data_IF_996170565049
#
_entry.id   IF_996170565049
#
_cell.length_a   1.000
_cell.length_b   1.000
_cell.length_c   1.000
_cell.angle_alpha   90.00
_cell.angle_beta   90.00
_cell.angle_gamma   90.00
#
_symmetry.space_group_name_H-M   'P 1'
#
loop_
_entity.id
_entity.type
_entity.pdbx_description
1 polymer ?
#
# COMPACT_ATOMS: atom_id res chain seq x y z
N UNK A 1 -7.96 -1.18 -6.42
CA UNK A 1 -6.47 -1.99 -6.69
C UNK A 1 -6.59 -3.57 -5.96
N UNK A 2 -7.75 -4.12 -5.15
CA UNK A 2 -7.86 -5.25 -4.70
C UNK A 2 -8.71 -5.98 -6.28
N UNK A 3 -9.91 -5.21 -6.47
CA UNK A 3 -10.21 -6.20 -7.71
C UNK A 3 -9.56 -6.49 -8.71
N UNK A 4 -8.55 -5.65 -9.53
CA UNK A 4 -7.41 -5.99 -10.29
C UNK A 4 -6.57 -6.59 -9.70
N UNK A 5 -6.15 -7.45 -8.22
CA UNK A 5 -5.31 -8.08 -8.31
C UNK A 5 -6.33 -9.63 -8.06
N UNK A 6 -7.47 -9.52 -7.94
CA UNK A 6 -8.33 -10.64 -7.23
C UNK A 6 -8.97 -10.99 -8.77
N UNK A 7 -9.03 -10.13 -9.61
CA UNK A 7 -10.09 -10.71 -10.71
C UNK A 7 -9.05 -10.60 -11.95
N UNK A 8 -8.07 -9.80 -12.43
CA UNK A 8 -7.40 -9.76 -13.75
C UNK A 8 -6.11 -10.56 -13.65
N UNK A 9 -5.47 -10.63 -12.22
CA UNK A 9 -4.29 -11.39 -11.95
C UNK A 9 -4.11 -11.92 -10.65
N UNK A 10 -5.30 -13.35 -10.43
CA UNK A 10 -4.72 -13.76 -9.05
C UNK A 10 -3.64 -14.98 -9.34
N UNK A 11 -2.42 -14.28 -8.56
CA UNK A 11 -1.77 -15.03 -8.01
C UNK A 11 -1.66 -16.37 -7.30
N UNK A 12 -1.52 -17.31 -7.27
CA UNK A 12 -2.27 -18.80 -6.87
C UNK A 12 -0.75 -19.40 -5.74
N UNK A 13 -0.14 -19.44 -5.09
CA UNK A 13 1.43 -19.79 -5.18
C UNK A 13 0.82 -21.26 -4.56
N UNK A 14 1.69 -21.98 -5.12
CA UNK A 14 2.26 -23.27 -4.84
C UNK A 14 2.65 -24.22 -3.96
N UNK A 15 2.53 -24.50 -3.06
CA UNK A 15 2.90 -25.17 -1.38
C UNK A 15 3.55 -26.49 -2.12
N UNK A 16 4.62 -26.89 -1.41
CA UNK A 16 5.75 -26.24 -0.36
C UNK A 16 6.93 -25.50 -0.94
N UNK A 17 6.39 -25.14 -2.59
CA UNK A 17 7.34 -24.41 -3.28
C UNK A 17 7.80 -22.84 -3.17
N UNK A 18 8.52 -22.35 -3.32
CA UNK A 18 8.34 -21.06 -2.96
C UNK A 18 8.56 -20.33 -4.84
N UNK A 19 6.80 -20.46 -5.02
CA UNK A 19 6.59 -19.93 -6.20
C UNK A 19 5.07 -20.00 -6.31
N UNK A 20 4.91 -19.56 -7.66
CA UNK A 20 3.22 -19.74 -7.66
C UNK A 20 2.84 -20.37 -9.17
N UNK A 21 1.19 -19.97 -9.32
CA UNK A 21 1.32 -19.61 -10.58
C UNK A 21 -0.26 -18.71 -11.00
N UNK A 22 -0.22 -17.90 -11.98
CA UNK A 22 -1.19 -17.09 -12.47
C UNK A 22 -2.59 -17.61 -12.96
N UNK A 23 -4.01 -17.33 -11.95
CA UNK A 23 -5.09 -17.85 -12.91
C UNK A 23 -5.98 -16.36 -12.97
N UNK A 24 -5.55 -15.64 -14.01
CA UNK A 24 -6.56 -13.99 -14.09
C UNK A 24 -6.92 -14.56 -15.62
N UNK A 25 -7.90 -13.85 -15.66
CA UNK A 25 -8.63 -13.14 -17.29
C UNK A 25 -7.67 -12.88 -18.15
N UNK A 26 -6.10 -12.27 -17.51
CA UNK A 26 -5.19 -12.15 -18.32
C UNK A 26 -4.15 -13.38 -18.90
N UNK A 27 -4.42 -14.46 -17.97
CA UNK A 27 -3.87 -15.90 -18.24
C UNK A 27 -4.76 -16.34 -19.70
N UNK A 28 -6.24 -16.08 -19.15
CA UNK A 28 -7.13 -17.49 -19.73
C UNK A 28 -7.33 -16.63 -20.85
N UNK A 29 -7.71 -15.80 -21.53
CA UNK A 29 -7.89 -14.63 -22.40
C UNK A 29 -6.63 -14.24 -23.22
N UNK A 30 -5.61 -13.88 -22.98
CA UNK A 30 -4.17 -12.97 -23.42
C UNK A 30 -2.97 -14.11 -23.50
N UNK A 31 -2.93 -15.07 -22.73
CA UNK A 31 -1.77 -15.94 -22.75
C UNK A 31 -0.62 -14.99 -21.84
N UNK A 32 -1.04 -14.08 -20.95
CA UNK A 32 0.37 -13.40 -20.78
C UNK A 32 1.35 -14.12 -19.75
N UNK A 33 2.18 -14.17 -19.94
CA UNK A 33 3.61 -14.66 -19.08
C UNK A 33 3.35 -14.44 -17.71
N UNK A 34 3.43 -15.45 -16.70
CA UNK A 34 3.47 -15.58 -14.85
C UNK A 34 4.45 -14.31 -14.81
N UNK A 35 5.39 -14.46 -15.47
CA UNK A 35 7.24 -14.11 -14.86
C UNK A 35 5.97 -12.61 -14.76
N UNK A 36 5.73 -11.83 -15.46
CA UNK A 36 5.32 -10.45 -15.77
C UNK A 36 4.19 -10.28 -14.99
N UNK A 37 3.16 -11.69 -14.91
CA UNK A 37 2.39 -11.08 -13.67
C UNK A 37 2.37 -11.59 -12.49
N UNK A 38 3.46 -11.83 -12.04
CA UNK A 38 4.06 -12.54 -10.63
C UNK A 38 4.56 -10.67 -10.27
N UNK A 39 5.71 -10.11 -11.36
CA UNK A 39 6.03 -8.86 -11.48
C UNK A 39 5.34 -7.96 -10.93
N UNK A 40 4.28 -7.69 -11.98
CA UNK A 40 3.25 -6.99 -11.47
C UNK A 40 2.16 -7.17 -10.38
N UNK A 41 2.21 -7.71 -9.92
CA UNK A 41 1.53 -8.21 -8.47
C UNK A 41 2.17 -7.63 -7.37
N UNK A 42 3.87 -7.89 -7.49
CA UNK A 42 4.22 -7.25 -6.47
C UNK A 42 4.59 -5.99 -6.58
N UNK A 43 4.83 -5.07 -7.92
CA UNK A 43 5.10 -4.01 -8.27
C UNK A 43 3.81 -2.95 -7.55
N UNK A 44 2.78 -3.92 -7.74
CA UNK A 44 1.31 -3.39 -7.05
C UNK A 44 1.25 -3.27 -5.81
N UNK A 45 1.53 -4.49 -5.16
CA UNK A 45 1.57 -4.14 -3.06
C UNK A 45 3.05 -3.28 -3.12
N UNK A 46 4.11 -2.67 -3.49
CA UNK A 46 5.03 -2.14 -3.35
C UNK A 46 3.86 -0.58 -3.42
N UNK A 47 3.79 -0.63 -4.36
CA UNK A 47 3.18 0.56 -4.96
C UNK A 47 2.45 1.16 -4.16
N UNK A 48 0.95 0.51 -3.89
CA UNK A 48 0.71 0.72 -2.16
C UNK A 48 0.71 1.14 -1.14
N UNK A 49 2.26 0.69 -0.81
CA UNK A 49 3.23 0.90 0.72
C UNK A 49 3.67 2.20 0.50
N UNK A 50 4.48 2.88 -0.37
CA UNK A 50 4.78 4.04 -1.36
C UNK A 50 3.81 4.96 -1.11
N UNK A 51 2.61 4.70 -1.95
CA UNK A 51 1.01 5.66 -1.56
C UNK A 51 1.06 5.64 -0.26
N UNK A 52 0.67 4.87 0.63
CA UNK A 52 0.49 5.09 2.21
C UNK A 52 1.60 5.81 2.60
N UNK A 53 2.92 5.32 2.80
CA UNK A 53 4.06 6.94 3.14
C UNK A 53 3.86 8.43 2.68
N UNK A 54 3.36 8.04 1.48
CA UNK A 54 3.10 9.42 0.82
C UNK A 54 2.60 10.18 1.37
N UNK A 55 1.02 9.67 1.80
CA UNK A 55 -0.25 9.84 2.10
C UNK A 55 0.46 10.88 3.39
N UNK A 56 1.07 9.89 4.47
CA UNK A 56 1.87 10.31 5.86
C UNK A 56 2.42 12.15 5.22
N UNK A 57 3.50 11.79 4.19
CA UNK A 57 4.61 12.91 4.43
C UNK A 57 3.32 14.13 3.94
N UNK A 58 2.57 14.00 3.40
CA UNK A 58 1.58 14.86 2.58
C UNK A 58 0.71 15.03 4.16
N UNK A 59 0.30 14.08 4.53
CA UNK A 59 -0.51 14.66 5.86
C UNK A 59 0.44 15.43 7.29
N UNK A 60 1.33 15.44 7.05
CA UNK A 60 2.22 15.94 7.96
C UNK A 60 2.64 17.34 7.75
N UNK A 61 3.17 17.61 6.20
CA UNK A 61 3.25 19.14 5.88
C UNK A 61 1.91 19.50 5.98
N UNK A 62 0.30 19.00 5.94
CA UNK A 62 -0.28 20.30 6.17
C UNK A 62 -0.92 20.39 7.17
N UNK A 63 -0.38 20.12 8.34
CA UNK A 63 0.06 19.97 10.00
C UNK A 63 0.83 20.79 10.66
N UNK A 64 1.94 20.65 9.34
CA UNK A 64 3.21 21.09 10.12
C UNK A 64 3.10 22.75 9.66
N UNK A 65 2.37 23.29 8.45
CA UNK A 65 1.68 24.61 8.14
C UNK A 65 1.20 25.48 9.33
N UNK A 66 0.57 24.97 10.31
CA UNK A 66 -0.14 25.39 11.51
C UNK A 66 1.08 26.09 12.67
N UNK A 67 2.14 25.57 12.66
CA UNK A 67 2.98 26.06 13.69
C UNK A 67 4.68 26.09 13.02
N UNK A 68 4.62 25.95 11.56
CA UNK A 68 5.78 26.01 10.70
C UNK A 68 6.94 25.33 11.10
N UNK A 69 7.23 24.10 11.84
CA UNK A 69 7.91 22.94 12.72
C UNK A 69 7.95 22.12 11.80
N UNK A 70 9.25 22.46 11.48
CA UNK A 70 9.36 20.89 10.14
C UNK A 70 8.64 21.41 9.07
N UNK A 71 8.30 22.22 8.75
CA UNK A 71 7.74 22.44 7.17
C UNK A 71 9.34 22.61 6.07
N UNK A 72 9.10 21.12 4.92
CA UNK A 72 9.94 21.17 3.77
C UNK A 72 9.33 22.39 2.92
N UNK A 73 10.32 22.54 2.35
CA UNK A 73 10.48 23.69 1.28
C UNK A 73 9.98 23.05 0.12
N UNK A 74 9.62 23.41 -0.73
CA UNK A 74 8.73 22.49 -2.14
C UNK A 74 10.05 21.39 -2.58
N UNK A 75 11.24 21.66 -3.06
CA UNK A 75 12.13 21.14 -3.39
C UNK A 75 12.29 19.76 -2.54
N UNK A 76 12.45 20.07 -1.64
CA UNK A 76 12.75 18.26 -0.54
C UNK A 76 11.54 17.64 -1.08
N UNK A 77 10.32 18.48 -0.52
CA UNK A 77 9.53 17.51 0.04
C UNK A 77 8.55 17.26 -1.71
N UNK A 78 9.21 17.22 -2.76
CA UNK A 78 9.23 16.52 -4.37
C UNK A 78 10.30 15.70 -4.34
N UNK A 79 11.45 15.75 -3.82
CA UNK A 79 12.61 14.54 -3.68
C UNK A 79 11.93 13.52 -3.04
N UNK A 80 11.41 13.76 -1.78
CA UNK A 80 11.30 13.18 -1.00
C UNK A 80 9.66 12.10 -0.87
N UNK A 81 8.44 12.75 -1.88
CA UNK A 81 7.65 12.28 -2.86
C UNK A 81 8.26 11.38 -3.68
N UNK A 82 8.86 11.62 -4.86
CA UNK A 82 9.47 11.32 -5.77
C UNK A 82 10.44 9.65 -5.65
N UNK A 83 11.02 9.72 -4.15
CA UNK A 83 11.87 8.64 -4.25
C UNK A 83 11.07 7.80 -3.76
N UNK A 84 9.94 7.86 -2.59
CA UNK A 84 9.07 7.16 -1.65
C UNK A 84 8.68 6.37 -2.88
N UNK A 85 7.92 7.01 -4.37
CA UNK A 85 7.77 6.63 -5.59
C UNK A 85 8.27 5.89 -6.36
N UNK A 86 9.71 6.04 -6.30
CA UNK A 86 10.52 5.32 -7.21
C UNK A 86 10.85 4.35 -6.70
N UNK A 87 10.81 4.07 -5.31
CA UNK A 87 11.41 2.79 -4.47
C UNK A 87 10.30 1.45 -5.04
N UNK A 88 9.32 1.38 -5.41
CA UNK A 88 8.61 0.17 -5.71
C UNK A 88 8.97 -0.49 -7.31
N UNK A 89 9.94 1.05 -8.53
CA UNK A 89 10.14 0.07 -9.50
C UNK A 89 11.68 -0.42 -8.95
N UNK A 90 12.28 0.54 -8.64
CA UNK A 90 13.60 -0.42 -8.39
C UNK A 90 13.24 -1.81 -7.66
N UNK A 91 12.52 -2.20 -6.61
CA UNK A 91 12.16 -3.33 -6.46
C UNK A 91 11.95 -4.38 -6.93
N UNK A 92 11.09 -3.65 -7.87
CA UNK A 92 10.17 -5.04 -8.88
C UNK A 92 11.08 -4.97 -9.77
N UNK A 93 12.23 -4.65 -10.65
CA UNK A 93 13.21 -4.49 -11.30
C UNK A 93 14.44 -5.57 -10.92
N UNK A 94 14.63 -5.29 -9.59
CA UNK A 94 15.63 -6.53 -8.92
C UNK A 94 14.62 -8.55 -8.58
N UNK A 95 13.36 -7.87 -8.82
CA UNK A 95 12.28 -9.04 -8.46
C UNK A 95 12.33 -9.68 -10.05
N UNK A 96 12.42 -8.96 -11.14
CA UNK A 96 12.16 -9.06 -12.17
C UNK A 96 13.52 -9.98 -12.65
N UNK A 97 14.74 -9.38 -12.29
CA UNK A 97 16.05 -9.85 -12.37
C UNK A 97 16.20 -10.97 -11.49
N UNK A 98 15.74 -11.61 -10.68
CA UNK A 98 15.47 -12.74 -9.62
C UNK A 98 14.93 -13.75 -10.42
N UNK A 99 14.19 -13.58 -11.87
CA UNK A 99 13.27 -14.60 -12.43
C UNK A 99 14.27 -16.19 -12.95
N UNK A 100 14.13 -16.68 -12.95
CA UNK A 100 14.58 -18.08 -13.65
C UNK A 100 14.45 -18.79 -14.86
N UNK A 101 15.18 -19.22 -15.74
CA UNK A 101 14.36 -19.31 -17.12
C UNK A 101 14.03 -20.63 -16.39
N UNK A 102 12.60 -21.04 -17.21
CA UNK A 102 11.67 -22.24 -17.02
C UNK A 102 12.52 -23.29 -17.48
N UNK A 103 13.54 -23.70 -18.10
CA UNK A 103 14.56 -25.14 -17.94
C UNK A 103 15.23 -25.07 -16.96
N UNK A 104 15.63 -24.39 -15.98
CA UNK A 104 16.17 -24.14 -14.77
C UNK A 104 15.39 -24.20 -13.59
N UNK A 105 14.19 -23.84 -13.73
CA UNK A 105 13.06 -23.88 -12.75
C UNK A 105 12.49 -25.46 -12.88
N UNK A 106 12.07 -26.05 -13.86
CA UNK A 106 12.28 -27.66 -13.95
C UNK A 106 13.20 -28.37 -13.69
N UNK A 107 14.75 -28.39 -13.66
CA UNK A 107 15.65 -28.91 -12.59
C UNK A 107 15.59 -28.24 -11.04
N UNK A 108 15.04 -26.88 -10.54
CA UNK A 108 15.19 -26.90 -9.60
C UNK A 108 14.18 -28.04 -8.66
N UNK A 109 12.91 -27.93 -9.53
CA UNK A 109 11.53 -28.70 -9.11
C UNK A 109 12.05 -30.08 -9.16
N UNK A 110 12.84 -30.63 -9.85
CA UNK A 110 13.38 -32.19 -9.81
C UNK A 110 14.43 -32.49 -8.49
N UNK A 111 15.20 -31.43 -8.14
CA UNK A 111 16.21 -31.75 -7.55
C UNK A 111 15.49 -31.59 -5.96
N UNK A 112 14.68 -30.71 -5.90
CA UNK A 112 14.47 -29.79 -4.29
C UNK A 112 13.10 -30.79 -4.40
N UNK A 113 12.16 -31.15 -5.22
CA UNK A 113 10.97 -31.38 -5.17
C UNK A 113 10.43 -32.87 -5.92
N UNK A 114 11.02 -33.72 -5.87
CA UNK A 114 11.32 -34.70 -7.08
C UNK A 114 9.52 -35.25 -7.25
N UNK A 115 8.67 -35.74 -5.64
CA UNK A 115 7.92 -36.06 -5.84
C UNK A 115 6.22 -34.88 -6.67
N UNK A 116 6.85 -33.56 -6.97
CA UNK A 116 5.74 -32.69 -7.66
C UNK A 116 5.68 -32.72 -9.04
N UNK A 117 6.76 -33.10 -9.04
CA UNK A 117 7.40 -32.93 -10.64
C UNK A 117 6.18 -33.16 -11.66
N UNK A 118 5.59 -34.18 -11.80
CA UNK A 118 4.52 -34.80 -12.53
C UNK A 118 2.80 -33.52 -12.15
N UNK A 119 3.20 -33.29 -10.83
CA UNK A 119 1.76 -32.17 -10.42
C UNK A 119 2.83 -30.72 -11.14
N UNK A 120 3.47 -30.18 -11.34
CA UNK A 120 4.35 -29.28 -12.05
C UNK A 120 3.77 -28.77 -13.08
N UNK A 121 4.04 -30.14 -13.92
CA UNK A 121 4.16 -30.76 -15.33
C UNK A 121 2.55 -30.17 -15.79
N UNK A 122 1.66 -30.44 -15.43
CA UNK A 122 0.57 -30.44 -15.55
C UNK A 122 -0.28 -28.99 -14.99
N UNK A 123 0.77 -28.01 -14.82
CA UNK A 123 -0.25 -26.52 -14.63
C UNK A 123 0.20 -26.31 -15.43
N UNK A 124 -1.05 -25.17 -16.24
CA UNK A 124 -0.47 -24.50 -17.14
C UNK A 124 0.18 -23.13 -16.92
N UNK A 125 1.50 -23.10 -17.09
CA UNK A 125 2.32 -22.07 -16.40
C UNK A 125 2.61 -21.82 -15.18
N UNK A 126 3.99 -21.77 -14.83
CA UNK A 126 4.21 -21.62 -12.96
C UNK A 126 5.29 -20.40 -13.26
N UNK A 127 5.72 -20.30 -11.73
CA UNK A 127 6.57 -19.03 -11.46
C UNK A 127 7.72 -20.39 -10.04
N UNK A 128 8.53 -19.87 -10.34
CA UNK A 128 9.52 -20.78 -9.04
C UNK A 128 10.92 -19.72 -8.73
N UNK A 129 10.67 -19.37 -7.73
CA UNK A 129 11.80 -18.45 -7.61
C UNK A 129 12.83 -19.15 -6.77
N UNK A 130 14.11 -19.45 -6.77
CA UNK A 130 15.41 -19.65 -6.37
C UNK A 130 15.86 -18.69 -5.14
N UNK A 131 16.64 -18.92 -4.54
CA UNK A 131 17.61 -17.94 -3.38
C UNK A 131 19.12 -17.85 -4.16
N UNK A 132 18.69 -17.46 -5.50
CA UNK A 132 19.42 -16.23 -5.82
C UNK A 132 20.08 -15.47 -5.32
N UNK A 133 21.20 -14.47 -5.91
CA UNK A 133 21.97 -13.43 -5.81
C UNK A 133 21.12 -11.66 -5.55
N UNK A 134 20.09 -12.33 -6.86
CA UNK A 134 18.97 -10.78 -7.32
C UNK A 134 17.91 -11.08 -6.07
N UNK A 135 17.82 -12.34 -5.54
CA UNK A 135 16.16 -12.78 -5.03
C UNK A 135 17.38 -12.12 -3.48
N UNK A 136 17.85 -12.40 -3.43
CA UNK A 136 18.79 -12.17 -1.40
C UNK A 136 18.98 -10.24 -1.83
N UNK A 137 19.31 -10.33 -2.62
CA UNK A 137 19.20 -8.54 -3.32
C UNK A 137 17.57 -8.17 -2.93
N UNK A 138 16.56 -8.64 -3.65
CA UNK A 138 15.57 -8.10 -3.41
C UNK A 138 15.24 -8.09 -1.69
N UNK A 139 14.92 -9.13 -1.31
CA UNK A 139 14.28 -9.24 0.52
C UNK A 139 15.15 -8.54 1.12
N UNK A 140 16.72 -8.54 0.94
CA UNK A 140 17.14 -7.41 1.41
C UNK A 140 16.50 -5.93 1.52
N UNK A 141 16.81 -5.61 0.35
CA UNK A 141 15.87 -4.21 -0.14
C UNK A 141 14.68 -3.95 0.09
N UNK A 142 13.50 -5.05 0.30
CA UNK A 142 12.11 -5.06 1.20
C UNK A 142 12.60 -4.89 2.40
N UNK A 143 13.40 -5.70 3.28
CA UNK A 143 13.45 -5.65 4.28
C UNK A 143 13.81 -3.76 4.96
N UNK A 144 14.60 -3.30 4.46
CA UNK A 144 15.02 -2.12 4.74
C UNK A 144 14.09 -1.07 4.09
N UNK A 145 13.07 -1.73 3.18
CA UNK A 145 12.06 -0.54 3.50
C UNK A 145 11.08 -0.64 4.02
N UNK A 146 10.36 -1.69 4.86
CA UNK A 146 9.80 -2.24 5.85
C UNK A 146 10.15 -1.24 7.07
N UNK A 147 11.39 -1.42 7.43
CA UNK A 147 11.99 -0.66 8.42
C UNK A 147 12.04 0.96 8.27
N UNK A 148 12.35 1.11 7.52
CA UNK A 148 11.98 2.42 6.65
C UNK A 148 10.63 3.12 6.81
N UNK A 149 9.61 2.59 6.81
CA UNK A 149 8.06 2.65 6.34
C UNK A 149 8.11 2.84 8.03
N UNK A 150 8.08 1.71 8.94
CA UNK A 150 8.04 2.05 10.03
C UNK A 150 8.42 3.29 11.14
N UNK A 151 9.52 3.64 10.73
CA UNK A 151 10.20 4.68 11.12
C UNK A 151 9.81 5.93 10.98
N UNK A 152 9.23 6.03 9.71
CA UNK A 152 8.63 7.61 8.75
C UNK A 152 7.39 7.43 9.44
N UNK A 153 6.18 6.45 9.18
CA UNK A 153 5.13 6.36 10.05
C UNK A 153 5.22 6.78 11.48
N UNK A 154 5.93 6.28 12.12
CA UNK A 154 5.92 6.23 13.75
C UNK A 154 6.42 7.94 13.94
N UNK A 155 7.18 8.10 13.25
CA UNK A 155 7.76 9.88 13.60
C UNK A 155 7.09 10.40 13.10
N UNK A 156 6.53 10.49 11.77
CA UNK A 156 5.25 11.96 11.81
C UNK A 156 3.96 11.78 12.40
N UNK A 157 3.53 10.67 12.49
CA UNK A 157 2.38 10.26 13.73
C UNK A 157 2.87 11.25 14.48
N UNK A 158 3.87 10.91 15.74
CA UNK A 158 4.36 11.10 16.67
C UNK A 158 4.22 12.86 16.13
N UNK A 159 4.44 13.25 15.69
CA UNK A 159 5.02 15.07 15.57
C UNK A 159 3.67 15.62 15.22
N UNK A 160 2.88 14.45 13.99
CA UNK A 160 1.85 15.22 14.34
C UNK A 160 0.52 15.43 15.20
N UNK A 161 0.66 14.47 15.87
CA UNK A 161 -0.26 14.90 17.43
C UNK A 161 0.70 15.60 18.14
N UNK A 162 1.95 15.71 18.28
CA UNK A 162 2.68 16.73 18.84
C UNK A 162 2.45 18.27 18.99
N UNK A 163 1.96 18.60 17.04
CA UNK A 163 1.55 19.89 16.92
C UNK A 163 0.06 20.36 16.63
N UNK A 164 -1.22 18.96 16.90
CA UNK A 164 -2.05 19.44 16.89
C UNK A 164 -2.66 19.60 18.58
N UNK A 165 -1.84 19.20 19.87
CA UNK A 165 -1.81 19.45 21.16
C UNK A 165 -1.47 20.57 21.63
N UNK A 166 -0.04 21.15 20.93
CA UNK A 166 0.80 22.38 21.16
C UNK A 166 -0.27 23.46 20.76
N UNK A 167 -1.26 23.12 19.45
CA UNK A 167 -1.96 24.16 18.79
C UNK A 167 -3.68 23.99 19.14
N UNK A 168 -3.68 23.17 19.95
CA UNK A 168 -5.15 22.94 20.01
C UNK A 168 -6.45 24.80 20.54
N UNK A 169 -5.61 24.87 20.88
CA UNK A 169 -6.64 26.49 21.10
C UNK A 169 -6.40 27.64 20.28
N UNK A 170 -5.51 27.17 19.62
CA UNK A 170 -5.84 27.74 18.33
C UNK A 170 -6.13 27.43 16.95
N UNK A 171 -6.89 26.00 16.95
CA UNK A 171 -7.51 25.59 15.91
C UNK A 171 -8.76 25.36 16.12
N UNK A 172 -9.96 25.66 15.41
CA UNK A 172 -11.03 25.61 15.55
C UNK A 172 -11.54 23.55 15.81
N UNK A 173 -12.58 23.99 16.92
CA UNK A 173 -12.59 22.44 16.65
C UNK A 173 -13.14 21.59 16.05
N UNK A 174 -13.87 22.26 14.80
CA UNK A 174 -14.17 21.82 13.66
C UNK A 174 -12.55 21.08 13.14
N UNK A 175 -11.59 22.01 12.65
CA UNK A 175 -10.64 21.81 11.85
C UNK A 175 -9.70 20.81 12.68
N UNK A 176 -10.05 20.84 14.18
CA UNK A 176 -9.13 19.78 14.56
C UNK A 176 -9.27 18.55 15.28
N UNK A 177 -11.07 18.41 14.37
CA UNK A 177 -11.85 17.09 14.74
C UNK A 177 -11.52 16.10 13.34
N UNK A 178 -11.63 17.46 12.54
CA UNK A 178 -11.17 16.96 11.02
C UNK A 178 -9.76 16.38 10.97
N UNK A 179 -8.45 16.79 11.33
CA UNK A 179 -7.35 16.42 11.39
C UNK A 179 -7.19 15.16 12.09
N UNK A 180 -7.55 14.92 13.38
CA UNK A 180 -7.92 13.74 14.04
C UNK A 180 -8.34 12.36 13.56
N UNK A 181 -9.57 12.94 12.82
CA UNK A 181 -10.51 11.64 12.34
C UNK A 181 -9.21 11.36 11.19
N UNK A 182 -8.86 12.07 10.01
CA UNK A 182 -7.83 11.69 9.06
C UNK A 182 -7.06 11.26 9.07
N UNK A 183 -6.00 11.40 10.92
CA UNK A 183 -5.29 10.58 11.59
C UNK A 183 -5.37 9.49 11.93
N UNK A 184 -6.44 9.07 12.43
CA UNK A 184 -7.34 7.59 12.56
C UNK A 184 -7.54 7.20 11.77
N UNK A 185 -8.02 7.59 10.37
CA UNK A 185 -7.87 6.85 9.32
C UNK A 185 -6.62 5.93 8.55
N UNK A 186 -5.19 7.14 8.72
CA UNK A 186 -3.78 6.44 7.98
C UNK A 186 -3.70 5.57 9.18
N UNK A 187 -3.51 5.77 10.40
CA UNK A 187 -2.98 4.28 10.96
C UNK A 187 -4.10 3.22 11.07
N UNK A 188 -4.96 3.65 10.71
CA UNK A 188 -6.00 2.20 10.76
C UNK A 188 -5.66 1.36 9.38
N UNK A 189 -5.31 2.47 8.03
CA UNK A 189 -4.40 1.93 6.84
C UNK A 189 -3.30 1.33 7.25
N UNK A 190 -2.55 2.12 8.35
CA UNK A 190 -1.28 1.02 8.37
C UNK A 190 -1.28 0.30 9.45
N UNK A 191 -2.42 -0.16 10.28
CA UNK A 191 -2.40 -1.17 10.92
C UNK A 191 -3.04 -2.63 10.12
N UNK A 192 -3.50 -2.26 8.70
CA UNK A 192 -4.17 -3.07 8.16
C UNK A 192 -2.98 -3.12 7.52
N UNK A 193 -2.08 -2.72 6.80
CA UNK A 193 -1.17 -2.69 6.27
C UNK A 193 0.31 -3.26 6.84
N UNK A 194 0.19 -3.34 8.49
CA UNK A 194 1.35 -4.10 9.07
C UNK A 194 0.84 -5.64 9.14
N UNK A 195 -0.11 -6.17 9.28
CA UNK A 195 -0.79 -7.43 8.83
C UNK A 195 0.41 -8.27 7.97
N UNK A 196 0.67 -7.45 6.59
CA UNK A 196 1.57 -7.75 5.59
C UNK A 196 3.02 -7.89 5.42
N UNK A 197 3.39 -5.96 6.26
CA UNK A 197 4.83 -5.99 6.81
C UNK A 197 5.34 -6.84 7.80
N UNK A 198 4.28 -7.22 8.69
CA UNK A 198 5.40 -8.34 9.40
C UNK A 198 5.49 -9.71 8.86
N UNK A 199 4.62 -10.88 8.50
CA UNK A 199 5.42 -11.60 7.70
C UNK A 199 6.35 -11.67 6.88
N UNK A 200 5.74 -10.77 6.15
CA UNK A 200 6.51 -10.36 4.92
C UNK A 200 7.94 -9.89 5.11
N UNK A 201 8.53 -9.03 6.32
CA UNK A 201 9.56 -8.99 7.36
C UNK A 201 10.45 -10.45 7.53
N UNK A 202 9.22 -11.31 8.45
CA UNK A 202 9.66 -12.32 8.68
C UNK A 202 10.60 -13.48 7.70
N UNK A 203 9.29 -13.48 6.80
CA UNK A 203 10.00 -14.15 5.51
C UNK A 203 11.53 -13.44 5.00
N UNK A 204 11.35 -12.35 4.52
CA UNK A 204 12.91 -12.03 4.26
C UNK A 204 13.61 -12.17 5.23
N UNK A 205 13.84 -12.25 6.29
CA UNK A 205 15.12 -12.61 7.10
C UNK A 205 15.27 -14.43 6.90
N UNK A 206 13.86 -15.28 6.77
CA UNK A 206 14.14 -16.65 6.61
C UNK A 206 14.98 -16.50 5.31
N UNK A 207 14.84 -16.15 3.93
CA UNK A 207 15.01 -16.00 2.69
C UNK A 207 16.95 -15.93 2.88
N UNK A 208 17.30 -14.33 3.69
CA UNK A 208 18.41 -13.89 3.35
C UNK A 208 19.37 -15.26 4.41
N UNK A 209 18.85 -15.66 5.05
CA UNK A 209 19.46 -16.19 6.02
C UNK A 209 19.62 -17.92 5.67
N UNK A 210 19.10 -18.19 4.51
CA UNK A 210 18.51 -19.59 3.56
C UNK A 210 18.32 -20.82 4.44
N UNK A 211 17.44 -20.35 5.17
CA UNK A 211 16.89 -21.78 6.85
C UNK A 211 15.72 -22.57 5.47
N UNK A 212 16.06 -23.81 5.99
CA UNK A 212 16.03 -24.90 5.44
C UNK A 212 14.11 -25.49 5.24
N UNK A 213 13.42 -24.77 6.63
CA UNK A 213 12.40 -24.74 6.96
C UNK A 213 11.28 -23.69 6.24
N UNK A 214 11.98 -22.46 5.26
CA UNK A 214 11.37 -21.43 4.87
C UNK A 214 9.97 -21.97 4.23
N UNK A 215 9.52 -22.95 4.29
CA UNK A 215 8.23 -23.16 3.82
C UNK A 215 6.68 -23.01 4.44
N UNK A 216 7.50 -23.05 5.87
CA UNK A 216 6.35 -22.30 6.83
C UNK A 216 6.00 -21.06 6.93
N UNK A 217 6.81 -20.45 6.63
CA UNK A 217 6.91 -19.18 6.62
C UNK A 217 6.06 -18.92 5.19
N UNK A 218 6.38 -18.90 4.17
CA UNK A 218 5.39 -19.29 2.89
C UNK A 218 3.98 -19.03 2.96
N UNK A 219 3.52 -20.07 4.16
CA UNK A 219 2.46 -20.38 4.56
C UNK A 219 1.46 -19.38 5.19
N UNK A 220 2.52 -18.17 6.48
CA UNK A 220 2.04 -17.68 7.05
C UNK A 220 1.70 -16.22 6.16
N UNK A 221 2.32 -15.91 5.17
CA UNK A 221 2.16 -14.88 4.10
C UNK A 221 1.26 -14.91 3.65
N UNK A 222 1.25 -16.21 3.12
CA UNK A 222 -0.13 -15.93 2.05
C UNK A 222 -1.70 -15.95 2.71
N UNK A 223 -1.38 -16.28 4.35
CA UNK A 223 -2.99 -16.38 4.87
C UNK A 223 -2.71 -14.58 5.20
N UNK A 224 -1.89 -13.96 5.67
CA UNK A 224 -1.48 -12.57 5.57
C UNK A 224 -2.24 -11.70 4.32
N UNK A 225 -1.64 -11.85 3.52
CA UNK A 225 -1.59 -11.56 2.11
C UNK A 225 -3.59 -11.10 2.02
N UNK A 226 -3.99 -12.74 2.08
CA UNK A 226 -5.48 -12.52 1.65
C UNK A 226 -6.35 -12.27 2.83
N UNK A 227 -5.71 -12.00 4.33
CA UNK A 227 -6.42 -11.58 5.51
C UNK A 227 -6.02 -9.53 5.42
N UNK A 228 -5.45 -9.32 4.82
CA UNK A 228 -5.57 -7.81 4.25
C UNK A 228 -6.09 -7.04 3.29
N UNK A 229 -6.85 -7.84 2.58
CA UNK A 229 -7.79 -7.72 1.55
C UNK A 229 -9.05 -7.13 1.92
N UNK A 230 -9.43 -8.12 2.78
CA UNK A 230 -10.74 -8.03 3.47
C UNK A 230 -10.20 -7.12 4.99
N UNK A 231 -9.53 -7.36 5.89
CA UNK A 231 -8.87 -5.94 6.81
C UNK A 231 -9.57 -4.96 6.22
N UNK A 232 -8.66 -4.27 4.98
CA UNK A 232 -8.55 -3.04 4.47
C UNK A 232 -10.19 -2.83 4.33
N UNK A 233 -10.56 -3.33 3.39
CA UNK A 233 -11.97 -3.12 3.28
C UNK A 233 -12.89 -2.65 4.53
N UNK A 234 -12.95 -3.75 5.66
CA UNK A 234 -13.57 -3.51 7.00
C UNK A 234 -13.20 -2.21 7.73
N UNK A 235 -11.76 -1.96 7.33
CA UNK A 235 -10.94 -0.81 8.06
C UNK A 235 -11.71 0.29 7.80
N UNK A 236 -11.68 0.59 6.65
CA UNK A 236 -12.05 1.66 5.27
C UNK A 236 -13.27 1.65 5.56
N UNK A 237 -14.50 0.72 5.85
CA UNK A 237 -16.03 0.99 6.07
C UNK A 237 -15.80 1.48 7.57
N UNK A 238 -15.36 0.92 8.49
CA UNK A 238 -15.35 1.18 9.99
C UNK A 238 -14.92 2.69 10.16
N UNK A 239 -13.61 3.53 9.87
CA UNK A 239 -13.38 4.35 9.96
C UNK A 239 -13.23 5.49 9.22
N UNK A 240 -13.71 5.13 7.91
CA UNK A 240 -14.16 6.88 7.00
C UNK A 240 -15.94 6.96 8.06
N UNK A 241 -15.17 8.35 7.89
CA UNK A 241 -16.72 8.90 8.57
C UNK A 241 -18.36 8.92 7.62
N UNK A 242 -17.98 9.12 6.37
CA UNK A 242 -19.02 9.53 5.31
C UNK A 242 -19.98 7.53 5.52
N UNK A 243 -19.35 6.76 5.74
CA UNK A 243 -20.26 5.47 5.93
C UNK A 243 -21.07 5.12 7.27
N UNK A 244 -20.78 6.28 8.82
CA UNK A 244 -21.42 5.59 9.44
C UNK A 244 -22.38 7.07 10.41
N UNK A 245 -22.53 8.31 9.09
CA UNK A 245 -23.45 9.14 9.08
C UNK A 245 -23.86 9.34 7.84
N UNK A 246 -24.99 8.78 7.70
CA UNK A 246 -26.03 9.01 6.48
C UNK A 246 -26.35 11.37 6.85
N UNK A 247 -25.07 11.98 7.32
CA UNK A 247 -25.01 13.20 6.84
C UNK A 247 -25.48 13.32 5.22
N UNK A 248 -27.06 13.79 4.59
CA UNK A 248 -27.16 14.50 4.05
C UNK A 248 -26.24 15.77 3.82
N UNK A 249 -25.98 16.28 3.23
CA UNK A 249 -25.54 17.30 2.67
C UNK A 249 -26.69 18.50 3.25
N UNK A 250 -26.43 19.48 3.94
CA UNK A 250 -27.61 20.32 4.53
C UNK A 250 -27.82 20.77 2.70
N UNK A 251 -29.09 20.66 2.73
CA UNK A 251 -29.86 21.19 1.40
C UNK A 251 -29.61 22.86 1.38
N UNK A 252 -28.46 23.48 0.62
CA UNK A 252 -28.40 24.72 0.82
C UNK A 252 -29.70 25.35 0.55
N UNK A 253 -29.98 25.38 1.38
CA UNK A 253 -31.75 26.40 1.55
C UNK A 253 -31.88 27.64 0.86
N UNK A 254 -31.57 27.39 -0.87
CA UNK A 254 -31.62 28.91 -1.57
C UNK A 254 -32.57 30.16 -1.01
N UNK A 255 -33.60 29.42 -0.26
CA UNK A 255 -34.48 30.58 0.43
C UNK A 255 -33.97 32.02 0.93
N UNK A 256 -32.42 31.06 1.95
CA UNK A 256 -32.32 32.32 3.03
C UNK A 256 -31.32 33.42 2.25
N UNK A 257 -30.97 32.86 1.15
CA UNK A 257 -30.08 34.14 0.59
C UNK A 257 -30.86 35.01 -0.12
N UNK A 258 -32.03 34.80 -0.46
CA UNK A 258 -33.14 36.16 -0.61
C UNK A 258 -33.59 37.43 0.72
N UNK A 259 -33.05 36.93 1.50
CA UNK A 259 -34.32 37.67 2.72
C UNK A 259 -32.76 38.84 3.54
N UNK A 260 -31.88 38.59 2.69
CA UNK A 260 -30.57 39.15 3.42
C UNK A 260 -30.54 40.80 3.28
N UNK A 261 -30.47 41.65 3.93
CA UNK A 261 -30.92 43.23 3.53
C UNK A 261 -29.73 43.81 2.93
N UNK A 262 -28.91 42.93 3.00
CA UNK A 262 -27.34 43.46 2.01
C UNK A 262 -27.31 43.34 0.51
N UNK A 263 -28.72 43.11 -0.10
CA UNK A 263 -28.65 43.30 -1.78
C UNK A 263 -29.80 44.27 -1.71
N UNK A 264 -30.73 44.91 -0.99
CA UNK A 264 -31.61 45.92 -1.14
C UNK A 264 -30.80 47.26 -1.83
N UNK A 265 -29.85 47.59 -1.38
CA UNK A 265 -28.96 49.11 -1.29
C UNK A 265 -28.03 48.51 -2.53
N UNK A 266 -28.08 47.55 -3.53
CA UNK A 266 -27.64 47.65 -4.54
C UNK A 266 -27.70 48.15 -5.96
N UNK A 267 -29.49 48.02 -5.86
CA UNK A 267 -30.10 48.87 -7.20
C UNK A 267 -30.47 50.11 -7.24
N UNK A 268 -30.27 51.18 -6.30
CA UNK A 268 -30.93 52.49 -5.66
C UNK A 268 -30.20 53.87 -6.14
N UNK A 269 -28.77 53.10 -6.87
CA UNK A 269 -27.75 54.26 -7.68
C UNK A 269 -27.21 53.70 -8.75
N UNK A 270 -27.91 54.07 -9.57
CA UNK A 270 -27.37 54.55 -10.79
C UNK A 270 -27.91 56.18 -10.97
N UNK A 271 -27.58 57.37 -11.24
CA UNK A 271 -28.28 58.48 -11.65
C UNK A 271 -28.33 58.38 -13.83
N UNK A 272 -29.46 59.07 -13.60
CA UNK A 272 -29.57 59.15 -15.29
C UNK A 272 -28.66 59.58 -16.13
#
# INVERSE_FOLDING_TARGET
MDFHLTVLMQFVPLFPVFGGYCTGLLTQTFHVDDFFQATATAFCICLMASALNSCFVRKHQAIAKINHKLLLNNVPYAIVLFLLNLFPFVASGFLYLSMLSKPDQVKLIDEVYPNLVTKFQALPNYVVFDSNFWAIVTFTFIFFGCAYTVLLVGFTTYHMFQILEENRKHISVANYAKHRATLRSLLAQFATCSLIIGPATIFSILVVTRYSHSQVATHWIIVALTLHSSANSLVMILTYPPYHHPSLPPLIDRRKIRTSPKYKLRDATLPR
#
